data_IF_169830088655
#
_entry.id   IF_169830088655
#
_cell.length_a   1.000
_cell.length_b   1.000
_cell.length_c   1.000
_cell.angle_alpha   90.00
_cell.angle_beta   90.00
_cell.angle_gamma   90.00
#
_symmetry.space_group_name_H-M   'P 1'
#
loop_
_entity.id
_entity.type
_entity.pdbx_description
1 polymer ?
#
# COMPACT_ATOMS: atom_id res chain seq x y z
N UNK A 1 -17.78 -13.36 -5.30
CA UNK A 1 -18.53 -12.38 -6.63
C UNK A 1 -19.73 -11.48 -6.49
N UNK A 2 -19.23 -10.68 -7.29
CA UNK A 2 -20.45 -9.53 -6.92
C UNK A 2 -21.13 -9.18 -8.47
N UNK A 3 -22.42 -8.88 -8.62
CA UNK A 3 -23.30 -8.40 -9.56
C UNK A 3 -24.05 -6.91 -9.31
N UNK A 4 -23.47 -6.29 -10.18
CA UNK A 4 -24.11 -5.06 -9.79
C UNK A 4 -24.92 -5.01 -10.82
N UNK A 5 -25.40 -5.51 -12.54
CA UNK A 5 -26.44 -5.45 -13.36
C UNK A 5 -27.70 -5.81 -13.00
N UNK A 6 -28.25 -5.80 -11.85
CA UNK A 6 -29.53 -5.85 -11.09
C UNK A 6 -29.42 -5.09 -9.48
N UNK A 7 -30.87 -4.82 -9.38
CA UNK A 7 -31.29 -4.30 -8.27
C UNK A 7 -32.16 -5.25 -7.33
N UNK A 8 -32.15 -5.37 -6.02
CA UNK A 8 -31.01 -5.03 -5.15
C UNK A 8 -29.63 -5.84 -5.75
N UNK A 9 -28.43 -5.08 -4.96
CA UNK A 9 -26.68 -6.31 -5.85
C UNK A 9 -26.78 -7.34 -5.22
N UNK A 10 -26.49 -8.47 -5.52
CA UNK A 10 -26.65 -9.98 -5.30
C UNK A 10 -24.68 -9.92 -4.80
N UNK A 11 -24.31 -10.41 -3.95
CA UNK A 11 -22.59 -10.59 -3.59
C UNK A 11 -23.17 -12.09 -3.21
N UNK A 12 -21.54 -12.74 -3.23
CA UNK A 12 -21.40 -14.50 -3.06
C UNK A 12 -20.23 -14.12 -2.33
N UNK A 13 -20.26 -14.78 -1.16
CA UNK A 13 -18.97 -14.79 -0.40
C UNK A 13 -18.42 -16.30 -0.38
N UNK A 14 -17.14 -16.13 -0.18
CA UNK A 14 -16.12 -17.28 -0.04
C UNK A 14 -16.39 -18.19 -0.18
N UNK A 15 -17.67 -18.38 1.43
CA UNK A 15 -17.90 -19.57 2.15
C UNK A 15 -19.31 -19.89 1.45
N UNK A 16 -19.97 -19.75 0.48
CA UNK A 16 -21.21 -19.45 -0.42
C UNK A 16 -22.26 -19.06 0.09
N UNK A 17 -21.70 -18.16 1.11
CA UNK A 17 -22.96 -17.11 1.34
C UNK A 17 -23.62 -16.43 0.01
N UNK A 18 -25.18 -16.16 0.36
CA UNK A 18 -25.43 -14.87 -0.32
C UNK A 18 -25.78 -13.64 0.45
N UNK A 19 -25.64 -12.66 -0.45
CA UNK A 19 -25.81 -11.33 0.43
C UNK A 19 -26.44 -10.23 -0.65
N UNK A 20 -27.74 -10.22 -0.38
CA UNK A 20 -28.81 -8.63 -0.95
C UNK A 20 -28.95 -7.27 -0.59
N UNK A 21 -28.57 -6.27 -1.09
CA UNK A 21 -28.55 -5.53 -0.66
C UNK A 21 -28.84 -4.44 -1.65
N UNK A 22 -29.28 -3.08 -1.01
CA UNK A 22 -29.77 -1.66 -1.95
C UNK A 22 -28.76 -1.01 -2.07
N UNK A 23 -27.31 -1.40 -1.23
CA UNK A 23 -26.32 -0.28 -1.27
C UNK A 23 -25.55 -0.99 -1.52
N UNK A 24 -23.67 -0.76 -1.57
CA UNK A 24 -22.55 -1.67 -1.38
C UNK A 24 -21.35 -0.58 -1.20
N UNK A 25 -20.88 -0.43 -0.53
CA UNK A 25 -19.39 -0.41 0.01
C UNK A 25 -18.04 -1.29 -0.06
N UNK A 26 -17.29 -0.71 -1.08
CA UNK A 26 -16.16 -1.42 -1.28
C UNK A 26 -15.23 -1.11 -0.38
N UNK A 27 -14.38 -1.53 0.82
CA UNK A 27 -14.00 -1.52 1.39
C UNK A 27 -12.74 -2.77 1.49
N UNK A 28 -12.18 -3.24 0.29
CA UNK A 28 -11.52 -4.30 -0.44
C UNK A 28 -9.59 -4.38 0.29
N UNK A 29 -9.45 -2.80 0.41
CA UNK A 29 -7.91 -2.69 0.73
C UNK A 29 -7.16 -2.24 -0.26
N UNK A 30 -5.48 -2.53 -0.26
CA UNK A 30 -4.77 -2.66 -1.21
C UNK A 30 -3.52 -3.45 -0.10
N UNK A 31 -2.60 -4.55 -0.62
CA UNK A 31 -1.55 -5.18 -0.46
C UNK A 31 0.00 -4.84 -0.91
N UNK A 32 0.83 -4.13 0.43
CA UNK A 32 1.53 -4.01 -0.10
C UNK A 32 2.95 -5.20 -1.30
N UNK A 33 3.41 -4.50 -1.77
CA UNK A 33 4.34 -5.61 -2.47
C UNK A 33 5.64 -6.62 -1.89
N UNK A 34 5.74 -7.78 -1.81
CA UNK A 34 6.82 -8.23 -1.04
C UNK A 34 8.00 -8.70 -1.87
N UNK A 35 8.72 -8.92 -1.68
CA UNK A 35 10.20 -9.57 -2.46
C UNK A 35 9.88 -10.68 -2.71
N UNK A 36 8.90 -11.32 -1.57
CA UNK A 36 8.73 -13.31 -1.69
C UNK A 36 9.65 -14.19 -1.19
N UNK A 37 10.38 -13.33 -0.34
CA UNK A 37 11.78 -14.45 0.30
C UNK A 37 11.24 -14.61 2.01
N UNK A 38 11.60 -15.57 2.34
CA UNK A 38 10.94 -16.26 3.64
C UNK A 38 11.83 -15.38 4.96
N UNK A 39 13.16 -15.16 4.60
CA UNK A 39 13.65 -14.34 5.60
C UNK A 39 12.79 -13.38 5.49
N UNK A 40 11.98 -12.12 4.77
CA UNK A 40 11.23 -11.37 4.23
C UNK A 40 10.24 -11.50 5.50
N UNK A 41 8.94 -12.55 5.13
CA UNK A 41 8.16 -13.08 6.01
C UNK A 41 8.14 -13.46 7.47
N UNK A 42 9.80 -13.81 7.75
CA UNK A 42 10.08 -14.33 9.02
C UNK A 42 10.21 -12.84 10.20
N UNK A 43 10.61 -12.17 9.32
CA UNK A 43 10.99 -10.77 10.33
C UNK A 43 9.43 -9.91 10.04
N UNK A 44 8.67 -9.98 9.34
CA UNK A 44 7.62 -9.22 9.34
C UNK A 44 7.13 -8.38 10.59
N UNK A 45 7.05 -7.77 10.92
CA UNK A 45 6.82 -6.88 12.01
C UNK A 45 7.68 -7.14 13.18
N UNK A 46 8.81 -7.58 12.74
CA UNK A 46 9.98 -7.72 13.53
C UNK A 46 11.46 -7.17 13.15
N UNK A 47 11.04 -6.25 12.69
CA UNK A 47 12.09 -5.12 11.51
C UNK A 47 11.81 -4.96 10.26
N UNK A 48 11.01 -5.89 9.64
CA UNK A 48 11.00 -6.02 8.34
C UNK A 48 9.05 -4.86 8.14
N UNK A 49 9.42 -3.76 7.24
CA UNK A 49 8.03 -3.32 7.08
C UNK A 49 7.91 -2.51 5.19
N UNK A 50 6.40 -2.24 5.56
CA UNK A 50 6.39 -1.72 3.81
C UNK A 50 6.04 -0.39 4.15
N UNK A 51 5.59 0.18 5.52
CA UNK A 51 4.96 1.56 5.65
C UNK A 51 6.40 2.49 6.53
N UNK A 52 6.85 3.37 6.25
CA UNK A 52 7.96 4.03 7.29
C UNK A 52 6.68 5.35 8.04
N UNK A 53 6.00 5.38 7.06
CA UNK A 53 5.35 6.68 8.02
C UNK A 53 4.32 5.66 9.27
N UNK A 54 4.00 4.57 9.24
CA UNK A 54 3.84 3.71 10.66
C UNK A 54 4.72 3.07 11.20
N UNK A 55 5.76 2.90 10.47
CA UNK A 55 7.16 2.34 11.87
C UNK A 55 8.33 2.89 12.02
N UNK A 56 8.71 3.88 11.05
CA UNK A 56 9.84 4.91 11.05
C UNK A 56 10.23 5.23 12.81
N UNK A 57 9.19 5.39 13.33
CA UNK A 57 9.38 6.18 15.05
C UNK A 57 10.65 5.18 15.68
N UNK A 58 9.48 3.93 15.40
CA UNK A 58 10.70 2.88 16.17
C UNK A 58 12.06 2.66 15.91
N UNK A 59 12.36 3.33 14.69
CA UNK A 59 14.11 3.27 14.23
C UNK A 59 14.68 5.02 14.56
N UNK A 60 14.63 5.12 15.56
CA UNK A 60 14.97 6.53 15.83
C UNK A 60 16.21 6.49 16.60
N UNK A 61 17.33 6.76 15.66
CA UNK A 61 18.73 6.91 16.23
C UNK A 61 19.57 5.51 15.43
N UNK A 62 18.53 4.65 14.65
CA UNK A 62 19.30 3.57 14.08
C UNK A 62 19.16 3.31 12.52
N UNK A 63 19.69 2.62 11.59
CA UNK A 63 20.59 2.48 10.67
C UNK A 63 19.28 1.52 9.92
N UNK A 64 18.77 2.05 8.62
CA UNK A 64 17.68 1.33 7.84
C UNK A 64 17.84 0.78 6.28
N UNK A 65 17.81 0.27 6.00
CA UNK A 65 17.60 -0.58 4.52
C UNK A 65 15.93 -0.20 3.86
N UNK A 66 16.46 0.91 2.51
CA UNK A 66 15.16 0.80 2.10
C UNK A 66 15.05 0.47 1.08
N UNK A 67 14.47 -0.70 0.45
CA UNK A 67 14.40 -1.22 -0.95
C UNK A 67 13.10 -0.96 -2.07
N UNK A 68 13.90 -0.12 -3.11
CA UNK A 68 12.98 0.59 -4.17
C UNK A 68 13.77 1.39 -5.38
N UNK A 69 12.65 2.00 -6.05
CA UNK A 69 13.68 2.88 -7.22
C UNK A 69 12.40 3.69 -7.58
N UNK A 70 10.99 3.59 -7.31
CA UNK A 70 9.91 4.71 -7.39
C UNK A 70 10.07 5.58 -6.81
N UNK A 71 8.98 6.64 -6.85
CA UNK A 71 8.68 7.86 -5.81
C UNK A 71 7.91 7.16 -4.74
N UNK A 72 7.53 6.25 -4.28
CA UNK A 72 7.43 5.56 -3.04
C UNK A 72 8.82 5.17 -1.90
N UNK A 73 9.69 4.73 -2.75
CA UNK A 73 11.20 4.10 -1.94
C UNK A 73 11.63 5.76 -1.62
N UNK A 74 11.36 6.94 -2.41
CA UNK A 74 12.44 7.80 -2.54
C UNK A 74 11.81 8.58 -1.61
N UNK A 75 10.32 8.66 -1.22
CA UNK A 75 9.47 9.36 -0.05
C UNK A 75 9.25 8.92 0.85
N UNK A 76 9.76 7.34 1.16
CA UNK A 76 9.67 6.64 2.50
C UNK A 76 11.76 6.86 3.10
N UNK A 77 12.33 6.84 1.70
CA UNK A 77 13.72 7.23 2.42
C UNK A 77 14.02 8.53 3.31
N UNK A 78 13.33 9.62 2.55
CA UNK A 78 13.74 10.94 2.88
C UNK A 78 12.44 11.18 4.28
N UNK A 79 11.38 10.81 4.61
CA UNK A 79 10.91 10.40 5.46
C UNK A 79 12.07 9.39 6.63
N UNK A 80 11.92 8.65 6.70
CA UNK A 80 12.85 7.77 7.44
C UNK A 80 14.09 8.76 8.23
N UNK A 81 14.63 9.69 6.80
CA UNK A 81 15.96 10.34 7.70
C UNK A 81 15.27 11.27 9.09
N UNK A 82 14.11 11.83 9.16
CA UNK A 82 13.90 12.46 10.20
C UNK A 82 13.96 11.61 11.71
N UNK A 83 14.21 10.41 11.71
CA UNK A 83 14.13 8.89 12.59
C UNK A 83 15.43 8.50 12.39
N UNK A 84 15.46 7.84 11.89
CA UNK A 84 17.02 7.32 11.48
C UNK A 84 18.03 7.97 11.46
N UNK A 85 19.20 7.56 12.22
CA UNK A 85 20.77 7.59 11.85
C UNK A 85 21.15 7.67 10.72
N UNK A 86 20.99 6.61 10.09
CA UNK A 86 21.15 6.44 8.89
C UNK A 86 20.39 5.83 7.96
N UNK A 87 20.19 6.29 6.51
CA UNK A 87 19.43 5.39 5.53
C UNK A 87 20.11 5.06 4.17
N UNK A 88 19.81 3.68 4.00
CA UNK A 88 20.70 2.98 2.40
C UNK A 88 19.46 3.03 1.94
N UNK A 89 19.33 3.32 0.75
CA UNK A 89 18.25 2.87 0.18
C UNK A 89 19.08 1.68 -1.34
N UNK A 90 18.40 0.62 -1.43
CA UNK A 90 19.24 -0.11 -2.27
C UNK A 90 17.93 -0.33 -3.90
N UNK A 91 18.66 -0.07 -4.89
CA UNK A 91 18.13 -0.81 -6.05
C UNK A 91 18.84 -1.51 -6.72
N UNK A 92 18.16 -2.50 -7.66
CA UNK A 92 18.31 -3.05 -8.70
C UNK A 92 19.15 -2.70 -10.08
N UNK A 93 18.58 -2.02 -9.75
CA UNK A 93 19.33 -0.66 -11.34
C UNK A 93 20.17 0.29 -11.22
N UNK A 94 20.82 0.60 -12.16
CA UNK A 94 22.20 2.27 -11.89
C UNK A 94 21.43 3.58 -11.83
N UNK A 95 19.96 3.76 -11.95
CA UNK A 95 18.82 4.64 -12.30
C UNK A 95 17.59 4.26 -11.38
N UNK A 96 17.07 5.42 -10.56
CA UNK A 96 16.15 5.52 -9.91
C UNK A 96 14.86 6.18 -10.80
N UNK A 97 13.06 5.77 -10.85
CA UNK A 97 11.89 5.86 -11.74
C UNK A 97 11.42 6.85 -10.84
N UNK A 98 12.12 7.64 -10.32
CA UNK A 98 11.25 8.74 -9.12
C UNK A 98 11.59 9.87 -9.99
N UNK A 99 10.63 10.95 -9.36
CA UNK A 99 10.42 11.73 -9.98
C UNK A 99 12.08 13.24 -9.93
N UNK A 100 12.88 13.76 -11.05
CA UNK A 100 13.89 14.43 -11.01
C UNK A 100 13.82 15.08 -9.45
N UNK A 101 13.15 15.71 -8.99
CA UNK A 101 13.26 16.73 -7.91
C UNK A 101 12.94 15.58 -6.54
N UNK A 102 12.64 14.62 -6.68
CA UNK A 102 12.64 13.66 -5.56
C UNK A 102 14.27 13.34 -5.24
N UNK A 103 14.28 12.75 -6.36
CA UNK A 103 15.96 12.19 -6.98
C UNK A 103 17.20 13.23 -6.26
N UNK A 104 16.87 14.62 -6.69
CA UNK A 104 17.76 15.59 -6.29
C UNK A 104 17.88 15.78 -4.18
N UNK A 105 16.68 15.66 -4.29
CA UNK A 105 16.45 15.57 -2.72
C UNK A 105 17.73 14.61 -1.88
N UNK A 106 17.00 13.51 -2.58
CA UNK A 106 17.18 12.07 -1.89
C UNK A 106 19.07 11.94 -2.17
N UNK A 107 19.38 12.24 -2.67
CA UNK A 107 21.43 12.36 -3.04
C UNK A 107 21.70 13.73 -2.80
N UNK A 108 21.09 14.76 -1.89
CA UNK A 108 22.05 15.62 -1.56
C UNK A 108 21.49 15.82 0.39
N UNK A 109 20.90 14.54 0.60
CA UNK A 109 20.53 14.22 1.90
C UNK A 109 21.65 13.78 2.74
N UNK A 110 22.53 14.15 3.62
CA UNK A 110 23.52 13.82 4.08
C UNK A 110 23.28 12.05 4.78
N UNK A 111 22.03 12.17 5.62
CA UNK A 111 21.89 10.24 6.01
C UNK A 111 21.42 9.63 5.18
N UNK A 112 21.44 9.95 3.66
CA UNK A 112 21.54 8.47 2.80
C UNK A 112 22.43 8.25 1.93
N UNK A 113 22.39 7.27 1.84
CA UNK A 113 23.60 6.40 1.33
C UNK A 113 22.38 5.98 -0.16
N UNK A 114 22.78 5.23 -1.55
CA UNK A 114 22.24 4.69 -2.40
C UNK A 114 23.85 3.55 -3.37
N UNK A 115 22.47 2.41 -2.74
CA UNK A 115 23.90 1.45 -3.34
C UNK A 115 22.62 0.89 -4.94
N UNK A 116 23.75 1.39 -5.72
CA UNK A 116 22.74 0.51 -7.11
C UNK A 116 23.52 -1.20 -7.30
N UNK A 117 22.69 -1.13 -8.25
CA UNK A 117 22.37 -2.83 -9.25
C UNK A 117 22.71 -4.04 -7.85
N UNK A 118 21.73 -3.72 -6.88
CA UNK A 118 21.79 -4.49 -5.69
C UNK A 118 20.21 -4.43 -5.60
N UNK A 119 20.02 -6.04 -5.15
CA UNK A 119 18.73 -6.55 -4.42
C UNK A 119 19.07 -6.96 -3.24
N UNK A 120 18.19 -7.25 -2.45
CA UNK A 120 18.13 -8.20 -1.19
C UNK A 120 18.01 -9.49 -1.17
N UNK A 121 19.23 -10.07 -0.95
CA UNK A 121 19.64 -11.93 -1.07
C UNK A 121 18.36 -12.11 0.09
N UNK A 122 19.26 -11.63 1.75
CA UNK A 122 18.58 -12.35 2.51
C UNK A 122 18.33 -11.38 4.01
N UNK A 123 17.30 -11.28 4.60
CA UNK A 123 16.92 -10.71 5.71
C UNK A 123 17.77 -11.43 6.99
N UNK A 124 18.64 -11.32 8.00
CA UNK A 124 19.47 -11.86 8.95
C UNK A 124 18.54 -11.11 10.44
N UNK A 125 19.17 -12.05 11.29
CA UNK A 125 18.53 -11.90 12.55
C UNK A 125 18.70 -12.60 13.33
N UNK A 126 18.39 -12.05 14.67
CA UNK A 126 18.00 -12.94 16.09
C UNK A 126 16.60 -13.31 15.91
N UNK A 127 16.46 -14.60 16.71
CA UNK A 127 15.10 -15.42 17.04
C UNK A 127 14.34 -15.22 18.39
N UNK A 128 14.84 -14.73 19.33
CA UNK A 128 14.88 -14.50 20.37
C UNK A 128 15.45 -13.81 21.63
N UNK A 129 14.68 -12.23 20.97
CA UNK A 129 13.30 -11.85 21.01
C UNK A 129 13.89 -11.70 19.03
N UNK A 130 12.69 -12.08 18.33
CA UNK A 130 12.74 -12.02 17.07
C UNK A 130 13.69 -10.34 16.60
N UNK A 131 14.22 -10.09 16.10
CA UNK A 131 14.46 -8.34 15.44
C UNK A 131 15.73 -8.42 13.83
N UNK A 132 15.61 -8.00 13.43
CA UNK A 132 16.64 -7.26 12.14
C UNK A 132 18.28 -7.07 13.01
N UNK A 133 19.01 -7.73 12.38
CA UNK A 133 20.41 -6.92 12.94
C UNK A 133 21.34 -7.04 11.40
N UNK A 134 21.30 -7.23 10.60
CA UNK A 134 21.54 -7.03 9.47
C UNK A 134 20.74 -7.83 7.71
N UNK A 135 21.36 -7.69 6.65
CA UNK A 135 20.80 -7.88 5.59
C UNK A 135 21.96 -8.19 4.74
N UNK A 136 21.17 -9.49 3.71
CA UNK A 136 22.49 -10.47 3.23
C UNK A 136 22.15 -9.28 1.70
N UNK A 137 22.91 -8.35 0.80
CA UNK A 137 22.83 -7.76 -0.61
C UNK A 137 23.85 -8.63 -1.44
N UNK A 138 22.88 -8.58 -2.89
CA UNK A 138 23.23 -9.44 -4.29
C UNK A 138 23.69 -8.19 -4.89
N UNK A 139 24.74 -8.21 -5.28
CA UNK A 139 24.90 -7.32 -7.16
C UNK A 139 24.24 -7.81 -8.24
N UNK A 140 23.18 -7.46 -9.13
CA UNK A 140 22.77 -8.28 -9.65
C UNK A 140 23.50 -8.63 -11.05
N UNK A 141 24.72 -7.76 -11.12
CA UNK A 141 25.12 -7.64 -12.16
C UNK A 141 26.77 -8.55 -12.10
N UNK A 142 27.45 -8.82 -10.65
CA UNK A 142 28.49 -9.25 -10.62
C UNK A 142 28.41 -10.51 -9.76
N UNK A 143 27.29 -10.81 -9.05
CA UNK A 143 26.27 -11.54 -8.05
C UNK A 143 27.05 -11.77 -7.11
N UNK A 144 28.46 -11.07 -6.44
CA UNK A 144 28.97 -10.58 -5.53
C UNK A 144 27.96 -10.28 -3.96
N UNK A 145 27.83 -11.29 -3.18
CA UNK A 145 27.17 -10.86 -1.92
C UNK A 145 27.98 -10.33 -0.75
N UNK A 146 27.47 -9.25 -0.23
CA UNK A 146 27.69 -8.70 0.69
C UNK A 146 26.67 -8.81 2.08
N UNK A 147 27.70 -8.42 3.30
CA UNK A 147 26.30 -8.10 4.49
C UNK A 147 26.60 -6.61 5.04
N UNK A 148 25.28 -5.73 4.96
CA UNK A 148 25.13 -4.72 5.64
C UNK A 148 24.33 -4.48 6.91
N UNK A 149 24.94 -3.80 7.96
CA UNK A 149 24.49 -4.06 9.38
C UNK A 149 23.44 -3.09 9.13
N UNK A 150 22.18 -3.25 9.64
CA UNK A 150 20.67 -2.36 9.87
C UNK A 150 19.95 -2.82 10.96
N UNK A 151 19.16 -2.08 11.20
CA UNK A 151 18.00 -2.74 12.15
C UNK A 151 16.70 -2.74 11.48
N UNK A 152 16.36 -2.37 10.63
CA UNK A 152 15.35 -2.44 9.35
C UNK A 152 15.25 -2.13 8.15
N UNK A 153 14.48 -3.20 7.79
CA UNK A 153 14.42 -3.00 6.63
C UNK A 153 12.68 -2.73 5.90
N UNK A 154 12.43 -1.63 4.99
CA UNK A 154 11.61 -1.31 4.35
C UNK A 154 11.18 -1.54 3.09
N UNK A 155 10.48 -2.11 2.84
CA UNK A 155 10.18 -2.50 1.07
C UNK A 155 9.22 -1.71 0.77
N UNK A 156 9.66 -0.69 -0.23
CA UNK A 156 8.89 0.27 -1.07
C UNK A 156 8.89 0.11 -2.31
N UNK A 157 8.14 -1.01 -2.77
CA UNK A 157 8.67 -1.45 -4.11
C UNK A 157 6.86 -1.21 -4.72
N UNK A 158 5.93 -0.98 -4.07
CA UNK A 158 4.59 -0.23 -4.08
C UNK A 158 3.30 -1.12 -3.71
N UNK A 159 2.26 -0.88 -4.39
CA UNK A 159 1.17 -1.70 -3.69
C UNK A 159 0.39 -2.24 -4.97
N UNK A 160 -0.67 -3.25 -4.51
CA UNK A 160 -1.44 -3.40 -5.15
C UNK A 160 -3.03 -3.79 -4.81
N UNK A 161 -4.02 -2.97 -5.57
CA UNK A 161 -4.89 -2.42 -4.52
C UNK A 161 -6.00 -4.10 -5.23
N UNK A 162 -6.58 -4.71 -4.27
CA UNK A 162 -7.63 -5.61 -4.02
C UNK A 162 -8.95 -5.36 -4.72
N UNK A 163 -8.85 -5.19 -6.16
CA UNK A 163 -9.35 -4.70 -6.33
C UNK A 163 -9.90 -6.21 -7.91
N UNK A 164 -9.47 -7.02 -8.00
CA UNK A 164 -9.50 -8.41 -9.24
C UNK A 164 -10.81 -8.39 -9.18
N UNK A 165 -12.12 -8.64 -8.52
CA UNK A 165 -13.37 -9.11 -8.17
C UNK A 165 -14.34 -7.95 -9.14
N UNK A 166 -13.97 -6.31 -9.14
CA UNK A 166 -14.46 -5.78 -10.34
C UNK A 166 -14.11 -5.42 -11.27
N UNK A 167 -13.17 -5.91 -11.64
CA UNK A 167 -11.93 -5.65 -13.20
C UNK A 167 -13.28 -6.00 -14.47
N UNK A 168 -13.28 -4.63 -15.02
CA UNK A 168 -14.42 -4.95 -15.96
C UNK A 168 -16.08 -4.82 -15.77
N UNK A 169 -16.12 -4.43 -14.01
CA UNK A 169 -17.08 -4.30 -13.60
C UNK A 169 -17.10 -2.89 -13.72
N UNK A 170 -16.09 -2.24 -12.73
CA UNK A 170 -15.97 -0.24 -12.20
C UNK A 170 -14.98 0.10 -12.90
N UNK A 171 -14.84 1.12 -13.60
CA UNK A 171 -13.63 1.67 -14.05
C UNK A 171 -12.49 2.22 -12.80
N UNK A 172 -11.35 1.78 -13.28
CA UNK A 172 -9.96 1.82 -12.78
C UNK A 172 -9.11 2.47 -13.33
N UNK A 173 -8.07 2.88 -12.27
CA UNK A 173 -6.64 3.67 -13.34
C UNK A 173 -5.73 3.02 -13.32
N UNK A 174 -4.91 2.97 -13.89
CA UNK A 174 -4.14 2.11 -14.52
C UNK A 174 -3.02 1.36 -13.72
N UNK A 175 -3.12 2.27 -12.20
CA UNK A 175 -2.22 0.68 -11.48
C UNK A 175 -3.76 0.22 -10.87
N UNK A 176 -4.91 -0.04 -11.29
CA UNK A 176 -5.99 -0.68 -10.59
C UNK A 176 -6.74 -0.30 -9.70
N UNK A 177 -6.75 1.05 -9.34
CA UNK A 177 -7.18 1.52 -7.59
C UNK A 177 -8.76 1.66 -8.54
N UNK A 178 -9.58 1.44 -7.66
CA UNK A 178 -11.07 1.87 -8.26
C UNK A 178 -10.99 3.51 -8.38
N UNK A 179 -11.67 4.22 -9.29
CA UNK A 179 -11.97 5.69 -10.01
C UNK A 179 -13.27 5.80 -8.72
N UNK A 180 -13.64 6.69 -8.37
CA UNK A 180 -14.85 7.28 -7.41
C UNK A 180 -14.63 8.89 -8.26
N UNK A 181 -15.93 9.81 -8.06
CA UNK A 181 -16.37 10.56 -8.03
C UNK A 181 -15.07 11.77 -7.44
N UNK A 182 -15.11 13.31 -7.89
CA UNK A 182 -14.07 13.72 -7.23
C UNK A 182 -14.90 14.46 -5.78
N UNK A 183 -14.17 14.19 -4.78
CA UNK A 183 -14.48 14.48 -3.05
C UNK A 183 -15.78 13.85 -2.69
N UNK A 184 -16.10 12.06 -3.00
CA UNK A 184 -16.90 11.29 -3.03
C UNK A 184 -16.25 10.18 -3.06
N UNK A 185 -16.92 9.22 -2.61
CA UNK A 185 -16.72 7.79 -2.58
C UNK A 185 -17.75 6.77 -3.27
N UNK A 186 -18.65 7.52 -3.93
CA UNK A 186 -19.09 7.07 -5.28
C UNK A 186 -18.58 6.89 -6.61
N UNK A 187 -19.17 5.51 -6.77
CA UNK A 187 -18.28 4.96 -8.33
C UNK A 187 -19.27 5.49 -9.75
N UNK A 188 -19.41 5.20 -10.65
CA UNK A 188 -20.18 5.49 -11.76
C UNK A 188 -21.37 4.62 -11.63
N UNK A 189 -21.62 3.65 -10.34
CA UNK A 189 -22.64 2.69 -10.15
C UNK A 189 -23.30 3.34 -8.84
N UNK A 190 -24.33 3.68 -9.45
CA UNK A 190 -25.20 4.33 -8.09
C UNK A 190 -25.40 3.22 -7.30
N UNK A 191 -25.24 3.89 -6.01
CA UNK A 191 -25.39 3.26 -5.06
C UNK A 191 -24.05 2.24 -4.36
N UNK A 192 -23.22 2.33 -5.24
CA UNK A 192 -22.13 1.84 -5.42
C UNK A 192 -20.90 2.61 -4.97
N UNK A 193 -19.97 2.21 -3.21
CA UNK A 193 -19.06 3.24 -2.95
C UNK A 193 -17.80 2.01 -2.94
N UNK A 194 -16.67 3.35 -2.80
CA UNK A 194 -15.17 2.76 -2.62
C UNK A 194 -14.69 3.84 -1.60
N UNK A 195 -14.05 2.79 -0.68
CA UNK A 195 -13.63 3.83 0.31
C UNK A 195 -12.20 2.77 0.57
N UNK A 196 -11.84 4.08 1.53
CA UNK A 196 -10.04 3.43 1.76
C UNK A 196 -8.74 2.97 0.61
N UNK A 197 -7.90 2.01 0.91
CA UNK A 197 -6.92 1.58 0.11
C UNK A 197 -7.06 1.11 -1.30
N UNK A 198 -8.66 0.96 -1.11
CA UNK A 198 -9.03 0.40 -2.43
C UNK A 198 -9.21 1.26 -3.56
N UNK A 199 -9.38 2.71 -2.83
CA UNK A 199 -8.75 3.93 -3.97
C UNK A 199 -8.31 5.34 -3.64
N UNK A 200 -7.93 4.46 -2.36
CA UNK A 200 -6.38 6.15 -2.14
C UNK A 200 -5.33 5.45 -2.30
N UNK A 201 -4.42 5.58 -3.44
CA UNK A 201 -3.10 5.08 -3.96
C UNK A 201 -2.32 6.43 -3.15
N UNK A 202 -2.78 7.47 -2.65
CA UNK A 202 -1.57 8.62 -2.13
C UNK A 202 -1.22 8.20 -0.68
N UNK A 203 -2.48 8.09 0.22
CA UNK A 203 -2.09 8.05 1.47
C UNK A 203 -2.25 6.60 2.16
N UNK A 204 -3.38 5.47 2.34
CA UNK A 204 -2.68 4.09 2.55
C UNK A 204 -2.78 4.40 3.78
N UNK A 205 -3.54 4.49 4.61
CA UNK A 205 -3.30 5.25 6.19
C UNK A 205 -4.84 5.25 6.77
N UNK A 206 -4.76 4.13 8.21
CA UNK A 206 -5.91 3.79 8.85
C UNK A 206 -6.93 5.01 8.99
N UNK A 207 -6.36 5.71 9.58
CA UNK A 207 -7.16 7.14 9.83
C UNK A 207 -8.05 7.87 8.28
N UNK A 208 -7.05 7.75 6.94
CA UNK A 208 -8.20 8.17 5.85
C UNK A 208 -8.81 7.01 5.85
N UNK A 209 -8.49 6.28 5.29
CA UNK A 209 -9.03 4.91 5.31
C UNK A 209 -10.58 4.52 6.16
N UNK A 210 -10.43 5.37 7.65
CA UNK A 210 -11.70 5.50 8.45
C UNK A 210 -12.35 6.47 7.90
N UNK A 211 -12.12 7.83 7.75
CA UNK A 211 -12.53 8.49 7.13
C UNK A 211 -13.30 8.26 5.74
N UNK A 212 -13.00 7.74 4.66
CA UNK A 212 -13.58 7.62 3.52
C UNK A 212 -14.00 6.45 4.01
N UNK A 213 -14.39 5.42 4.66
CA UNK A 213 -15.53 4.52 5.31
C UNK A 213 -16.81 5.20 6.27
N UNK A 214 -16.42 6.47 6.85
CA UNK A 214 -17.38 7.06 7.14
C UNK A 214 -18.18 8.14 6.30
N UNK A 215 -17.58 8.86 5.12
CA UNK A 215 -18.06 9.31 4.18
C UNK A 215 -18.96 8.36 3.34
N UNK A 216 -18.32 7.06 3.00
CA UNK A 216 -19.25 5.74 2.02
C UNK A 216 -20.62 5.76 2.64
N UNK A 217 -20.56 5.72 4.58
CA UNK A 217 -21.63 4.99 5.22
C UNK A 217 -22.78 6.54 5.02
N UNK A 218 -22.21 7.29 5.02
CA UNK A 218 -23.33 8.62 5.20
C UNK A 218 -23.84 9.08 3.33
N UNK A 219 -23.06 8.66 2.44
CA UNK A 219 -23.62 8.76 1.09
C UNK A 219 -24.85 7.33 0.68
N UNK A 220 -24.06 6.02 1.50
CA UNK A 220 -24.60 5.32 1.08
C UNK A 220 -26.54 5.07 1.77
N UNK A 221 -26.30 5.91 2.99
CA UNK A 221 -27.54 6.17 3.62
C UNK A 221 -28.43 6.90 3.20
N UNK A 222 -27.62 8.23 2.46
CA UNK A 222 -28.77 9.58 1.70
C UNK A 222 -29.65 8.36 0.19
N UNK A 223 -28.37 7.98 -0.05
CA UNK A 223 -29.09 7.17 -1.72
C UNK A 223 -29.76 5.97 -0.98
N UNK A 224 -30.03 5.12 -0.07
CA UNK A 224 -31.18 4.58 0.34
C UNK A 224 -31.98 5.80 1.06
N UNK A 225 -32.20 6.64 1.23
CA UNK A 225 -33.45 7.30 1.50
C UNK A 225 -34.49 8.06 0.77
N UNK A 226 -33.09 8.59 -0.42
CA UNK A 226 -33.88 8.81 -1.45
C UNK A 226 -34.92 7.15 -2.83
N UNK A 227 -34.58 6.63 -2.04
CA UNK A 227 -34.79 4.84 -3.18
C UNK A 227 -36.28 4.81 -2.27
N UNK A 228 -36.35 4.76 -0.58
CA UNK A 228 -37.48 5.32 0.15
C UNK A 228 -38.44 5.98 -0.55
N UNK A 229 -37.85 7.12 -0.64
CA UNK A 229 -38.88 8.20 -0.85
C UNK A 229 -39.49 8.30 -2.15
N UNK A 230 -38.71 7.53 -2.89
CA UNK A 230 -39.20 6.87 -4.74
C UNK A 230 -40.14 5.90 -4.89
N UNK A 231 -40.02 5.64 -3.74
CA UNK A 231 -41.32 3.83 -3.81
C UNK A 231 -42.06 4.62 -3.45
N UNK A 232 -42.30 5.61 -2.22
CA UNK A 232 -43.32 6.07 -1.25
C UNK A 232 -44.53 7.35 -2.25
N UNK A 233 -43.50 7.40 -3.13
CA UNK A 233 -43.85 8.50 -4.57
C UNK A 233 -44.95 7.84 -5.29
N UNK A 234 -45.09 6.18 -5.70
CA UNK A 234 -45.08 5.89 -6.50
C UNK A 234 -45.91 5.62 -6.06
N UNK A 235 -46.95 4.64 -4.89
CA UNK A 235 -47.89 4.25 -4.64
C UNK A 235 -48.92 5.39 -4.06
#
# INVERSE_FOLDING_TARGET
>A
EIDFSKRPFVAKGDGGDTYIGDSVVIATGAQARWLGLESEQKFMGFGVSACATCDGFFYRGKNVLVIGGGNTAVEEALYLTNHAEKVTLIHRRDELRAEKIMQDRLFKHPKVDVIWDTELDEVLGDSNPPGVTSVRLKNVKTGEKSELAVDGVFVAIGHTPTTGIFKGKLPMDDEGYLITRPDSTSTEIEGVFAAGDVKDKIFRQAITAAGMGCMAALEAEKYIATLESAAQAAE
#
